data_IF_269161532438
#
_entry.id   IF_269161532438
#
_cell.length_a   1.000
_cell.length_b   1.000
_cell.length_c   1.000
_cell.angle_alpha   90.00
_cell.angle_beta   90.00
_cell.angle_gamma   90.00
#
_symmetry.space_group_name_H-M   'P 1'
#
loop_
_entity.id
_entity.type
_entity.pdbx_description
1 polymer ?
#
# COMPACT_ATOMS: atom_id res chain seq x y z
N UNK A 1 2.81 -19.65 5.17
CA UNK A 1 3.76 -18.23 5.62
C UNK A 1 4.48 -18.33 4.13
N UNK A 2 5.12 -18.84 3.47
CA UNK A 2 5.76 -18.77 1.77
C UNK A 2 4.57 -19.05 1.11
N UNK A 3 3.79 -19.85 0.87
CA UNK A 3 1.98 -20.00 0.19
C UNK A 3 1.55 -18.58 0.30
N UNK A 4 0.93 -18.04 1.56
CA UNK A 4 1.02 -16.78 1.86
C UNK A 4 1.37 -15.89 1.19
N UNK A 5 2.84 -15.42 1.15
CA UNK A 5 3.12 -14.57 0.68
C UNK A 5 3.19 -14.73 -0.54
N UNK A 6 3.21 -15.73 -1.69
CA UNK A 6 3.00 -15.99 -2.80
C UNK A 6 1.47 -15.84 -3.57
N UNK A 7 0.73 -16.07 -2.94
CA UNK A 7 -0.67 -15.45 -2.68
C UNK A 7 -0.63 -13.82 -2.51
N UNK A 8 -0.13 -12.88 -1.78
CA UNK A 8 0.10 -11.45 -1.89
C UNK A 8 0.50 -10.92 -2.52
N UNK A 9 1.88 -11.89 -3.44
CA UNK A 9 2.50 -11.30 -4.06
C UNK A 9 1.62 -11.11 -5.27
N UNK A 10 0.61 -12.41 -5.35
CA UNK A 10 -0.03 -12.35 -6.90
C UNK A 10 -0.46 -11.13 -6.76
N UNK A 11 -1.74 -10.97 -5.95
CA UNK A 11 -2.88 -10.39 -5.48
C UNK A 11 -2.32 -8.54 -6.43
N UNK A 12 -1.20 -8.26 -5.40
CA UNK A 12 -0.74 -6.91 -5.67
C UNK A 12 -0.16 -6.65 -7.47
N UNK A 13 0.82 -7.97 -7.77
CA UNK A 13 1.15 -7.81 -8.90
C UNK A 13 -0.03 -7.70 -9.76
N UNK A 14 -1.59 -8.55 -9.71
CA UNK A 14 -2.88 -7.94 -10.48
C UNK A 14 -3.24 -6.56 -10.45
N UNK A 15 -2.87 -6.09 -9.18
CA UNK A 15 -3.70 -5.01 -8.74
C UNK A 15 -2.37 -3.62 -9.76
N UNK A 16 -1.69 -3.75 -9.53
CA UNK A 16 -0.43 -3.17 -10.10
C UNK A 16 -0.58 -3.52 -12.09
N UNK A 17 -0.92 -4.21 -12.49
CA UNK A 17 -1.28 -4.49 -13.60
C UNK A 17 -2.38 -3.85 -14.35
N UNK A 18 -3.79 -4.07 -13.45
CA UNK A 18 -4.95 -4.02 -13.84
C UNK A 18 -5.46 -2.41 -12.84
N UNK A 19 -4.79 -2.05 -12.27
CA UNK A 19 -5.33 -0.92 -11.46
C UNK A 19 -6.17 -1.19 -10.67
N UNK A 20 -6.53 -1.70 -10.36
CA UNK A 20 -8.63 -2.56 -9.80
C UNK A 20 -7.94 -3.16 -8.26
N UNK A 21 -8.56 -2.83 -7.53
CA UNK A 21 -8.53 -1.50 -7.39
C UNK A 21 -7.66 -0.19 -7.46
N UNK A 22 -7.55 1.10 -7.68
CA UNK A 22 -6.31 1.55 -8.14
C UNK A 22 -5.56 2.59 -7.10
N UNK A 23 -5.99 1.79 -5.80
CA UNK A 23 -5.47 2.03 -4.49
C UNK A 23 -5.02 0.75 -3.58
N UNK A 24 -3.65 0.12 -4.01
CA UNK A 24 -3.55 -1.11 -2.47
C UNK A 24 -3.87 -0.57 -1.34
N UNK A 25 -4.58 -1.12 -0.42
CA UNK A 25 -4.71 -0.76 0.64
C UNK A 25 -4.11 -2.36 1.78
N UNK A 26 -3.12 -1.87 3.00
CA UNK A 26 -2.93 -2.62 3.41
C UNK A 26 -3.56 -2.77 5.00
N UNK A 27 -3.40 -3.83 5.04
CA UNK A 27 -3.67 -4.26 6.64
C UNK A 27 -3.15 -3.35 7.81
N UNK A 28 -3.57 -2.67 8.58
CA UNK A 28 -2.52 -2.07 9.50
C UNK A 28 -2.12 -3.29 10.69
N UNK A 29 -0.73 -3.36 10.53
CA UNK A 29 0.14 -4.18 11.72
C UNK A 29 1.32 -3.71 11.93
N UNK A 30 2.19 -2.70 11.50
CA UNK A 30 2.96 -2.11 11.68
C UNK A 30 2.84 -0.57 12.40
N UNK A 31 4.14 -0.96 13.53
CA UNK A 31 4.12 0.38 14.61
C UNK A 31 3.98 1.82 13.99
N UNK A 32 4.64 1.29 12.62
CA UNK A 32 4.68 2.77 12.16
C UNK A 32 2.84 3.18 12.06
N UNK A 33 2.04 2.58 11.91
CA UNK A 33 0.78 2.77 11.12
C UNK A 33 -0.13 2.97 13.03
N UNK A 34 0.15 4.54 13.41
CA UNK A 34 -0.74 4.98 14.49
C UNK A 34 -2.31 4.52 14.04
N UNK A 35 -3.16 4.16 15.00
CA UNK A 35 -4.60 4.26 15.31
C UNK A 35 -5.40 5.07 14.71
N UNK A 36 -6.58 4.80 13.55
CA UNK A 36 -6.79 5.20 12.46
C UNK A 36 -6.28 6.21 11.21
N UNK A 37 -5.09 5.60 11.05
CA UNK A 37 -4.43 6.00 9.83
C UNK A 37 -4.87 4.45 8.88
N UNK A 38 -4.68 4.88 7.79
CA UNK A 38 -5.03 3.75 6.27
C UNK A 38 -3.30 3.54 6.02
N UNK A 39 -3.08 2.81 6.00
CA UNK A 39 -1.70 2.35 5.07
C UNK A 39 -2.15 1.84 3.54
N UNK A 40 -1.76 2.77 2.81
CA UNK A 40 -2.13 2.28 0.99
C UNK A 40 -0.63 2.80 0.20
N UNK A 41 -1.23 2.32 -1.21
CA UNK A 41 0.38 2.56 -2.04
C UNK A 41 -0.76 3.85 -3.26
N UNK A 42 0.05 5.11 -3.26
CA UNK A 42 -0.47 5.98 -3.94
C UNK A 42 -0.98 6.13 -5.44
N UNK A 43 -1.84 6.42 -5.87
CA UNK A 43 -1.93 6.16 -7.81
C UNK A 43 -0.78 6.36 -8.41
N UNK A 44 -0.18 7.81 -8.29
CA UNK A 44 1.44 7.99 -8.65
C UNK A 44 2.23 7.12 -8.77
N UNK A 45 2.62 6.60 -7.22
CA UNK A 45 3.27 5.20 -7.12
C UNK A 45 3.08 4.22 -7.88
N UNK A 46 1.84 4.08 -7.72
CA UNK A 46 1.85 2.99 -8.49
C UNK A 46 1.59 2.83 -10.06
N UNK A 47 1.62 4.19 -10.87
CA UNK A 47 1.57 4.63 -12.04
C UNK A 47 3.18 4.16 -12.23
N UNK A 48 4.07 4.44 -11.11
CA UNK A 48 5.79 4.39 -11.21
C UNK A 48 6.02 2.79 -10.93
N UNK A 49 5.42 2.55 -10.46
CA UNK A 49 6.20 1.10 -9.99
C UNK A 49 7.01 1.52 -8.64
N UNK A 50 6.16 2.67 -7.88
CA UNK A 50 7.07 2.57 -6.59
C UNK A 50 5.99 1.97 -5.68
N UNK A 51 6.99 1.03 -4.69
CA UNK A 51 6.59 0.16 -3.78
C UNK A 51 6.86 0.92 -2.28
N UNK A 52 6.22 2.65 -2.28
CA UNK A 52 6.17 3.16 -1.14
C UNK A 52 5.05 3.33 -0.43
N UNK A 53 5.19 2.55 1.33
CA UNK A 53 3.45 2.92 1.41
C UNK A 53 3.64 4.31 2.43
N UNK A 54 2.45 4.58 2.05
CA UNK A 54 1.78 5.78 2.71
C UNK A 54 0.83 5.46 3.73
N UNK A 55 0.72 6.81 4.61
CA UNK A 55 -0.23 6.31 5.67
C UNK A 55 -0.98 8.24 5.71
N UNK A 56 -2.35 8.02 5.53
CA UNK A 56 -3.22 9.00 5.80
C UNK A 56 -4.58 8.80 6.94
N UNK A 57 -4.72 9.64 8.04
CA UNK A 57 -5.81 9.83 8.37
C UNK A 57 -6.92 9.00 7.89
N UNK A 58 -8.51 8.14 7.97
CA UNK A 58 -9.40 7.40 7.64
C UNK A 58 -10.47 8.25 7.12
N UNK A 59 -10.43 9.40 7.47
CA UNK A 59 -11.54 10.32 7.22
C UNK A 59 -10.88 11.05 5.29
N UNK A 60 -9.96 11.34 5.60
CA UNK A 60 -8.98 12.30 4.46
C UNK A 60 -8.81 10.87 3.27
N UNK A 61 -8.57 9.37 3.63
CA UNK A 61 -8.94 8.51 2.76
C UNK A 61 -10.14 8.36 2.11
N UNK A 62 -11.22 8.48 2.82
CA UNK A 62 -12.64 8.04 2.41
C UNK A 62 -13.26 9.56 1.45
N UNK A 63 -12.65 10.57 1.98
CA UNK A 63 -12.52 11.98 1.10
C UNK A 63 -12.10 11.93 -0.45
N UNK A 64 -10.84 11.36 -0.11
CA UNK A 64 -10.00 10.71 -1.56
C UNK A 64 -9.71 12.53 -2.59
N UNK A 65 -9.57 12.94 -1.42
CA UNK A 65 -8.87 14.42 -2.20
C UNK A 65 -7.11 13.82 -3.01
N UNK A 66 -6.87 13.84 -3.94
CA UNK A 66 -5.64 13.28 -4.95
C UNK A 66 -4.61 14.05 -4.37
N UNK A 67 -4.49 15.39 -3.92
CA UNK A 67 -3.37 16.44 -3.50
C UNK A 67 -2.72 15.31 -1.68
N UNK A 68 -3.55 15.44 -1.21
CA UNK A 68 -3.67 14.81 0.05
C UNK A 68 -2.93 13.42 0.08
N UNK A 69 -3.40 12.40 -0.88
CA UNK A 69 -3.60 11.04 -0.88
C UNK A 69 -1.84 10.92 -1.22
N UNK A 70 -1.57 11.98 -2.58
CA UNK A 70 0.02 11.58 -3.09
C UNK A 70 0.65 12.33 -2.47
N UNK A 71 0.50 13.18 -1.27
CA UNK A 71 1.88 13.55 -0.94
C UNK A 71 1.81 13.23 0.71
N UNK A 72 0.79 11.93 0.94
CA UNK A 72 0.82 11.59 2.79
C UNK A 72 2.40 10.93 2.86
N UNK A 73 2.29 10.89 4.02
CA UNK A 73 3.88 10.89 4.92
C UNK A 73 4.28 8.75 4.56
N UNK A 74 5.59 8.82 3.86
CA UNK A 74 5.71 7.66 3.73
C UNK A 74 6.43 6.82 5.06
N UNK A 75 5.93 6.09 5.16
CA UNK A 75 6.24 5.21 6.40
C UNK A 75 7.13 3.71 5.79
N UNK A 76 7.12 3.76 4.91
CA UNK A 76 8.21 2.21 4.22
C UNK A 76 8.12 2.49 2.78
N UNK A 77 9.20 2.14 2.54
CA UNK A 77 9.68 2.36 0.77
C UNK A 77 10.82 1.12 0.68
N UNK A 78 10.26 0.05 -1.03
CA UNK A 78 11.14 -1.06 -0.79
C UNK A 78 11.46 -0.85 -2.50
N UNK A 79 12.35 -1.66 -3.26
CA UNK A 79 12.86 -1.79 -4.19
C UNK A 79 11.49 -2.57 -5.15
N UNK A 80 11.15 -3.16 -4.68
CA UNK A 80 10.34 -4.28 -5.47
C UNK A 80 8.96 -5.09 -4.68
N UNK A 81 8.31 -5.34 -4.84
CA UNK A 81 6.92 -6.20 -4.69
C UNK A 81 7.19 -7.46 -3.56
N UNK A 82 8.55 -7.89 -3.79
CA UNK A 82 8.63 -8.81 -3.17
C UNK A 82 9.31 -8.41 -1.56
N UNK A 83 10.36 -7.74 -1.63
CA UNK A 83 10.43 -7.09 -0.84
C UNK A 83 9.32 -6.47 0.74
N UNK A 84 9.02 -5.91 -0.10
CA UNK A 84 7.26 -5.34 0.08
C UNK A 84 6.31 -6.70 1.11
N UNK A 85 6.31 -7.62 0.06
CA UNK A 85 5.63 -8.41 0.82
C UNK A 85 6.27 -9.36 2.00
N UNK A 86 7.90 -9.67 1.96
CA UNK A 86 8.40 -10.12 2.83
C UNK A 86 8.79 -9.22 4.01
N UNK A 87 8.56 -7.99 4.14
CA UNK A 87 8.44 -7.46 5.18
C UNK A 87 7.10 -7.58 6.15
N UNK A 88 6.35 -8.22 5.47
CA UNK A 88 4.94 -8.58 6.23
C UNK A 88 3.61 -7.81 5.84
N UNK A 89 3.74 -6.89 4.82
CA UNK A 89 2.69 -6.14 4.59
C UNK A 89 1.58 -7.02 3.38
N UNK A 90 0.55 -7.13 4.32
CA UNK A 90 -0.60 -7.96 3.73
C UNK A 90 -1.41 -6.81 3.25
N UNK A 91 -2.45 -7.11 2.26
CA UNK A 91 -3.16 -6.46 1.38
C UNK A 91 -4.93 -6.82 2.34
N UNK A 92 -5.07 -5.44 2.40
CA UNK A 92 -6.49 -5.59 3.00
C UNK A 92 -7.83 -6.18 2.28
#
# INVERSE_FOLDING_TARGET
MKETQERQLAMLKRIYETCMPPRPVFKPYHDAVPDGMVPYISCSDLFDYKFNVRIIPLAEFILGENDKLENATIVASYNSMQELVADGWVLD
#
